data_IF_413300940293
#
_entry.id   IF_413300940293
#
_cell.length_a   1.000
_cell.length_b   1.000
_cell.length_c   1.000
_cell.angle_alpha   90.00
_cell.angle_beta   90.00
_cell.angle_gamma   90.00
#
_symmetry.space_group_name_H-M   'P 1'
#
loop_
_entity.id
_entity.type
_entity.pdbx_description
1 polymer ?
#
# COMPACT_ATOMS: atom_id res chain seq x y z
N UNK A 1 31.48 -6.37 -32.40
CA UNK A 1 31.07 -4.48 -31.89
C UNK A 1 31.37 -4.19 -30.77
N UNK A 2 32.50 -3.80 -30.60
CA UNK A 2 32.95 -3.14 -28.77
C UNK A 2 32.21 -1.36 -29.25
N UNK A 3 30.85 -1.32 -28.33
CA UNK A 3 30.18 -0.06 -28.23
C UNK A 3 31.13 0.74 -27.72
N UNK A 4 32.09 1.63 -28.38
CA UNK A 4 32.88 2.86 -27.91
C UNK A 4 32.07 4.01 -27.06
N UNK A 5 31.55 3.48 -26.12
CA UNK A 5 30.87 4.30 -24.77
C UNK A 5 31.43 6.12 -24.86
N UNK A 6 31.28 6.72 -25.54
CA UNK A 6 31.52 8.11 -25.34
C UNK A 6 31.81 8.11 -23.90
N UNK A 7 33.27 8.41 -23.13
CA UNK A 7 33.67 8.90 -22.26
C UNK A 7 33.58 10.50 -22.00
N UNK A 8 32.28 10.89 -21.44
CA UNK A 8 31.12 11.66 -21.24
C UNK A 8 32.45 12.14 -19.64
N UNK A 9 33.07 13.40 -19.32
CA UNK A 9 33.46 13.24 -18.35
C UNK A 9 32.57 13.52 -17.38
N UNK A 10 32.27 12.52 -16.61
CA UNK A 10 30.85 12.38 -15.66
C UNK A 10 30.90 13.37 -14.31
N UNK A 11 30.62 14.88 -13.84
CA UNK A 11 31.29 15.21 -13.38
C UNK A 11 30.52 14.43 -11.56
N UNK A 12 31.67 14.10 -10.84
CA UNK A 12 31.91 13.42 -10.01
C UNK A 12 31.78 14.64 -8.74
N UNK A 13 30.78 14.99 -7.95
CA UNK A 13 31.20 15.98 -6.81
C UNK A 13 32.27 14.92 -5.68
N UNK A 14 32.94 16.12 -5.02
CA UNK A 14 33.78 15.49 -4.41
C UNK A 14 33.62 15.18 -3.42
N UNK A 15 33.82 13.94 -2.92
CA UNK A 15 33.52 12.80 -1.86
C UNK A 15 33.43 13.57 -0.25
N UNK A 16 32.14 13.36 0.23
CA UNK A 16 31.65 13.95 1.63
C UNK A 16 32.86 13.82 2.74
N UNK A 17 33.64 14.54 3.10
CA UNK A 17 34.00 14.52 4.71
C UNK A 17 33.73 14.36 5.70
N UNK A 18 32.15 14.14 5.85
CA UNK A 18 31.72 13.42 7.13
C UNK A 18 30.29 13.04 6.40
N UNK A 19 30.77 11.17 5.91
CA UNK A 19 29.32 10.43 5.31
C UNK A 19 28.34 10.03 6.19
N UNK A 20 29.48 9.44 7.28
CA UNK A 20 28.17 8.82 8.55
C UNK A 20 26.72 10.43 8.91
N UNK A 21 27.72 11.57 8.72
CA UNK A 21 27.61 12.62 9.29
C UNK A 21 26.19 13.05 8.19
N UNK A 22 26.28 12.45 7.16
CA UNK A 22 24.89 12.71 6.20
C UNK A 22 23.89 11.61 6.17
N UNK A 23 24.65 10.45 6.30
CA UNK A 23 23.31 9.52 6.69
C UNK A 23 22.86 9.63 7.62
N UNK A 24 23.31 9.72 9.10
CA UNK A 24 22.49 10.26 10.30
C UNK A 24 21.70 11.35 10.16
N UNK A 25 22.21 12.42 9.20
CA UNK A 25 21.54 13.79 9.18
C UNK A 25 19.87 13.05 8.43
N UNK A 26 19.93 12.71 7.60
CA UNK A 26 19.39 12.09 6.34
C UNK A 26 18.39 11.60 7.21
N UNK A 27 18.64 10.28 8.00
CA UNK A 27 18.03 9.04 8.80
C UNK A 27 17.13 9.99 9.80
N UNK A 28 17.68 10.65 11.00
CA UNK A 28 17.06 11.83 11.42
C UNK A 28 15.70 12.80 10.81
N UNK A 29 16.21 13.03 9.50
CA UNK A 29 15.23 13.94 8.47
C UNK A 29 13.85 13.11 8.35
N UNK A 30 14.37 12.33 8.02
CA UNK A 30 13.37 11.26 7.23
C UNK A 30 12.38 10.23 8.39
N UNK A 31 12.74 10.52 9.98
CA UNK A 31 12.12 10.38 10.97
C UNK A 31 11.66 11.60 11.24
N UNK A 32 11.62 12.67 11.03
CA UNK A 32 10.79 13.90 11.55
C UNK A 32 9.78 13.94 10.27
N UNK A 33 9.86 13.32 8.94
CA UNK A 33 8.79 13.56 7.90
C UNK A 33 8.04 12.37 8.27
N UNK A 34 8.48 11.21 9.02
CA UNK A 34 7.56 9.79 9.53
C UNK A 34 6.83 10.25 10.50
N UNK A 35 7.17 10.93 11.65
CA UNK A 35 6.83 11.77 12.90
C UNK A 35 5.59 12.75 12.46
N UNK A 36 5.82 13.75 11.56
CA UNK A 36 5.01 14.44 11.13
C UNK A 36 3.79 13.76 10.54
N UNK A 37 3.58 12.49 9.61
CA UNK A 37 2.47 12.04 9.22
C UNK A 37 1.50 11.25 10.48
N UNK A 38 2.74 10.67 11.55
CA UNK A 38 2.10 9.94 12.68
C UNK A 38 1.40 11.45 13.52
N UNK A 39 1.52 12.81 13.42
CA UNK A 39 1.17 14.20 14.51
C UNK A 39 -0.08 14.60 13.44
N UNK A 40 -0.32 14.33 11.98
CA UNK A 40 -1.06 15.23 11.22
C UNK A 40 -1.67 14.77 9.85
N UNK A 41 -1.35 13.32 10.09
CA UNK A 41 -1.72 12.58 8.99
C UNK A 41 -1.03 12.56 7.77
N UNK A 42 -1.26 11.25 7.06
CA UNK A 42 -0.70 10.96 5.87
C UNK A 42 -1.25 11.85 4.30
N UNK A 43 -0.27 13.03 4.05
CA UNK A 43 -1.38 13.66 3.19
C UNK A 43 -1.85 12.52 1.46
N UNK A 44 -3.16 12.76 1.41
CA UNK A 44 -3.67 11.78 0.33
C UNK A 44 -4.26 11.12 0.93
N UNK A 45 -4.40 10.48 2.43
CA UNK A 45 -4.98 9.16 2.99
C UNK A 45 -5.26 9.83 4.14
N UNK A 46 -6.86 8.69 4.57
CA UNK A 46 -7.33 9.02 5.68
C UNK A 46 -6.81 8.09 6.46
N UNK A 47 -5.90 7.16 6.17
CA UNK A 47 -5.42 6.00 7.23
C UNK A 47 -4.67 6.42 8.86
N UNK A 48 -4.71 6.47 9.69
CA UNK A 48 -4.28 7.22 11.18
C UNK A 48 -3.10 6.03 11.20
N UNK A 49 -1.82 6.51 11.33
CA UNK A 49 -0.42 6.30 11.38
C UNK A 49 -0.15 6.13 12.74
N UNK A 50 -0.59 5.26 13.89
CA UNK A 50 -0.29 5.26 15.35
C UNK A 50 1.15 4.80 15.07
N UNK A 51 1.82 5.38 16.80
CA UNK A 51 3.56 5.16 17.22
C UNK A 51 3.63 3.82 16.76
N UNK A 52 2.59 2.95 17.08
CA UNK A 52 3.00 1.39 16.58
C UNK A 52 3.25 0.87 15.37
N UNK A 53 3.32 1.98 14.24
CA UNK A 53 4.06 1.88 13.15
C UNK A 53 5.45 1.92 13.18
N UNK A 54 6.16 2.41 14.28
CA UNK A 54 7.53 2.76 14.60
C UNK A 54 8.01 1.76 14.14
N UNK A 55 7.83 0.63 14.61
CA UNK A 55 8.84 -0.57 14.63
C UNK A 55 8.81 -1.20 13.19
N UNK A 56 7.79 -1.02 12.59
CA UNK A 56 7.54 -1.14 11.20
C UNK A 56 8.38 -0.11 10.08
N UNK A 57 8.90 0.67 10.26
CA UNK A 57 8.72 1.72 9.43
C UNK A 57 10.44 1.77 9.81
N UNK A 58 10.90 2.04 11.00
CA UNK A 58 12.62 2.04 11.06
C UNK A 58 13.63 1.16 10.51
N UNK A 59 13.46 0.33 10.18
CA UNK A 59 14.42 -0.51 9.25
C UNK A 59 14.10 -0.07 7.57
N UNK A 60 13.28 -0.13 6.69
CA UNK A 60 13.24 0.68 5.63
C UNK A 60 13.53 2.06 5.54
N UNK A 61 13.80 2.85 6.45
CA UNK A 61 13.44 4.25 6.76
C UNK A 61 15.65 4.25 6.64
N UNK A 62 16.19 3.33 7.44
CA UNK A 62 17.20 3.35 7.84
C UNK A 62 17.95 2.99 5.81
N UNK A 63 16.99 2.21 5.08
CA UNK A 63 17.59 2.39 3.67
C UNK A 63 17.00 3.55 3.08
N UNK A 64 16.09 4.06 3.88
CA UNK A 64 16.40 5.03 2.63
C UNK A 64 16.92 6.06 3.17
N UNK A 65 17.21 6.34 4.06
CA UNK A 65 18.46 7.32 4.49
C UNK A 65 19.69 7.49 3.38
N UNK A 66 20.10 6.10 3.08
CA UNK A 66 21.21 6.02 2.16
C UNK A 66 20.60 6.52 1.03
N UNK A 67 19.64 6.68 0.07
CA UNK A 67 19.01 7.52 -1.01
C UNK A 67 18.88 8.73 -0.71
N UNK A 68 18.65 9.28 0.35
CA UNK A 68 18.12 10.62 1.25
C UNK A 68 18.84 11.50 1.36
N UNK A 69 20.47 11.06 0.91
CA UNK A 69 21.82 11.71 1.79
C UNK A 69 22.64 12.04 0.39
N UNK A 70 22.51 13.56 -0.22
CA UNK A 70 22.73 13.72 -1.67
C UNK A 70 24.08 13.59 -1.73
N UNK A 71 24.92 14.03 -0.49
CA UNK A 71 26.41 13.79 -1.18
C UNK A 71 27.03 12.53 -1.13
N UNK A 72 26.09 11.37 -0.58
CA UNK A 72 26.52 10.00 -0.67
C UNK A 72 26.59 9.49 -2.08
N UNK A 73 25.33 10.16 -2.85
CA UNK A 73 24.88 9.58 -4.02
C UNK A 73 25.40 10.55 -5.02
N UNK A 74 25.60 11.79 -4.86
CA UNK A 74 26.21 12.79 -5.79
C UNK A 74 27.82 12.18 -6.05
N UNK A 75 28.33 11.82 -5.08
CA UNK A 75 29.76 11.88 -5.54
C UNK A 75 30.11 10.50 -6.23
N UNK A 76 29.00 9.58 -6.27
CA UNK A 76 29.28 8.52 -7.15
C UNK A 76 29.04 8.79 -8.87
N UNK A 77 30.10 7.98 -9.43
CA UNK A 77 29.72 8.32 -10.91
C UNK A 77 28.53 8.16 -11.47
N UNK A 78 27.53 8.90 -12.18
CA UNK A 78 26.13 8.82 -12.36
C UNK A 78 25.05 9.05 -11.71
N UNK A 79 25.62 9.68 -9.80
CA UNK A 79 24.87 9.84 -8.82
C UNK A 79 23.59 10.96 -9.59
N UNK A 80 24.61 11.40 -10.09
CA UNK A 80 23.28 13.00 -11.05
C UNK A 80 22.14 12.18 -11.61
N UNK A 81 22.61 11.24 -12.66
CA UNK A 81 21.37 10.28 -13.03
C UNK A 81 20.50 9.74 -12.32
N UNK A 82 20.78 9.62 -11.44
CA UNK A 82 19.78 8.56 -10.32
C UNK A 82 18.98 9.87 -9.66
N UNK A 83 19.70 11.40 -9.62
CA UNK A 83 18.69 12.37 -9.08
C UNK A 83 17.86 12.94 -10.14
N UNK A 84 18.63 13.36 -11.51
CA UNK A 84 17.56 13.17 -12.70
C UNK A 84 16.65 12.29 -13.03
N UNK A 85 16.62 11.20 -12.56
CA UNK A 85 15.43 10.60 -12.61
C UNK A 85 14.38 10.27 -11.38
N UNK A 86 14.79 10.45 -9.87
CA UNK A 86 14.15 10.81 -8.96
C UNK A 86 13.18 11.67 -8.78
N UNK A 87 13.51 13.01 -9.51
CA UNK A 87 13.44 13.99 -8.79
C UNK A 87 11.88 14.54 -9.61
N UNK A 88 11.93 14.39 -10.74
CA UNK A 88 10.93 15.11 -11.85
C UNK A 88 9.29 13.88 -11.02
N UNK A 89 9.90 12.73 -10.59
CA UNK A 89 8.64 11.85 -10.01
C UNK A 89 8.24 12.19 -8.73
N UNK A 90 9.28 12.74 -7.70
CA UNK A 90 8.89 13.13 -6.70
C UNK A 90 8.43 14.50 -6.92
N UNK A 91 8.61 15.48 -7.56
CA UNK A 91 7.81 16.61 -7.57
C UNK A 91 6.68 16.45 -8.20
N UNK A 92 6.19 15.43 -9.35
CA UNK A 92 4.56 15.26 -9.25
C UNK A 92 4.08 14.69 -8.50
N UNK A 93 5.14 14.35 -7.80
CA UNK A 93 4.51 13.55 -6.41
C UNK A 93 3.60 14.24 -5.70
N UNK A 94 4.82 15.34 -4.81
CA UNK A 94 4.55 16.77 -4.29
C UNK A 94 3.78 17.73 -4.70
N UNK A 95 3.68 17.80 -5.80
CA UNK A 95 2.37 19.08 -6.72
C UNK A 95 1.06 17.72 -6.63
N UNK A 96 0.72 16.92 -6.51
CA UNK A 96 -0.08 15.57 -7.09
C UNK A 96 -0.74 16.03 -5.08
N UNK A 97 0.12 15.75 -4.23
CA UNK A 97 0.23 15.24 -2.86
C UNK A 97 -0.95 17.01 -2.30
N UNK A 98 0.12 18.19 -2.58
CA UNK A 98 -0.03 19.35 -2.20
C UNK A 98 -1.59 19.97 -2.77
N UNK A 99 -1.79 19.80 -4.05
CA UNK A 99 -3.16 20.11 -4.91
C UNK A 99 -4.30 18.82 -4.71
N UNK A 100 -4.56 17.81 -4.27
CA UNK A 100 -5.11 17.28 -3.64
C UNK A 100 -5.77 16.56 -5.44
N UNK A 101 -4.81 16.51 -6.51
CA UNK A 101 -4.99 16.33 -8.18
C UNK A 101 -5.49 14.95 -8.06
N UNK A 102 -6.74 14.79 -8.95
CA UNK A 102 -6.97 14.00 -9.47
C UNK A 102 -6.47 12.98 -10.46
N UNK A 103 -5.32 13.97 -11.34
CA UNK A 103 -5.06 13.65 -12.41
C UNK A 103 -3.08 13.13 -11.81
N UNK A 104 -2.61 13.89 -10.91
CA UNK A 104 -1.47 13.51 -10.49
C UNK A 104 -1.25 12.78 -8.94
N UNK A 105 -2.26 11.54 -9.05
CA UNK A 105 -2.51 11.13 -7.70
C UNK A 105 -1.32 10.75 -7.24
N UNK A 106 -0.95 11.17 -5.87
CA UNK A 106 0.12 10.91 -5.56
C UNK A 106 0.75 9.52 -5.51
N UNK A 107 -0.18 9.18 -4.56
CA UNK A 107 0.83 7.57 -4.22
C UNK A 107 0.91 6.88 -5.36
N UNK A 108 0.27 7.29 -6.82
CA UNK A 108 0.32 5.93 -7.86
C UNK A 108 2.05 6.67 -8.37
N UNK A 109 2.43 7.76 -7.38
CA UNK A 109 4.34 7.94 -7.87
C UNK A 109 5.41 6.81 -7.57
N UNK A 110 4.47 5.86 -6.34
CA UNK A 110 5.10 5.77 -5.38
C UNK A 110 6.09 4.49 -6.17
N UNK A 111 5.07 3.45 -7.16
CA UNK A 111 6.00 2.21 -7.94
C UNK A 111 7.06 2.87 -8.37
N UNK A 112 7.18 4.19 -9.42
CA UNK A 112 7.92 4.28 -10.32
C UNK A 112 9.19 5.12 -9.51
N UNK A 113 8.74 5.04 -8.01
CA UNK A 113 10.12 5.55 -7.29
C UNK A 113 10.98 4.53 -6.35
N UNK A 114 10.13 2.92 -6.84
CA UNK A 114 11.31 2.00 -6.18
C UNK A 114 12.49 1.51 -6.77
N UNK A 115 12.47 1.86 -8.03
CA UNK A 115 14.01 1.64 -9.23
C UNK A 115 14.89 2.41 -8.95
N UNK A 116 15.06 3.94 -8.97
CA UNK A 116 15.98 4.86 -8.41
C UNK A 116 15.89 5.06 -7.05
N UNK A 117 15.25 4.50 -5.90
CA UNK A 117 15.49 4.78 -4.59
C UNK A 117 16.62 3.51 -4.30
N UNK A 118 16.27 2.30 -4.92
CA UNK A 118 16.69 1.36 -4.68
C UNK A 118 18.95 1.29 -4.72
N UNK A 119 18.28 2.15 -6.52
CA UNK A 119 19.78 2.27 -6.82
C UNK A 119 20.37 3.23 -6.16
N UNK A 120 19.68 4.59 -5.59
CA UNK A 120 20.45 5.40 -5.27
C UNK A 120 20.93 4.67 -3.50
N UNK A 121 20.39 3.79 -3.02
CA UNK A 121 20.55 3.23 -1.37
C UNK A 121 21.36 2.68 -1.88
N UNK A 122 22.01 1.53 -2.97
CA UNK A 122 22.97 0.38 -3.07
C UNK A 122 24.48 1.46 -3.36
N UNK A 123 23.93 2.53 -3.73
CA UNK A 123 25.18 3.76 -4.40
C UNK A 123 25.37 4.55 -3.01
N UNK A 124 24.80 4.91 -2.37
CA UNK A 124 24.95 5.36 -0.80
C UNK A 124 25.39 4.14 0.04
N UNK A 125 25.38 3.15 -0.14
CA UNK A 125 25.40 1.38 1.11
C UNK A 125 27.46 1.48 0.18
N UNK A 126 27.30 1.38 -0.72
CA UNK A 126 28.65 1.31 -1.37
C UNK A 126 29.89 2.53 -0.85
N UNK A 127 29.46 3.80 -1.09
CA UNK A 127 29.72 4.72 -0.59
C UNK A 127 30.40 5.17 0.83
N UNK A 128 29.58 4.34 1.75
CA UNK A 128 30.03 4.13 3.47
C UNK A 128 30.83 2.89 3.18
N UNK A 129 30.65 1.62 2.19
CA UNK A 129 31.26 0.92 2.40
C UNK A 129 32.89 0.89 2.24
N UNK A 130 32.94 1.79 0.67
CA UNK A 130 34.54 2.38 0.68
C UNK A 130 35.23 2.72 1.59
N UNK A 131 34.49 3.55 2.68
CA UNK A 131 34.90 4.62 3.47
C UNK A 131 35.52 3.70 5.32
N UNK A 132 34.80 2.55 4.96
CA UNK A 132 35.53 1.31 6.11
C UNK A 132 37.00 1.12 5.76
N UNK A 133 37.43 1.00 7.38
CA UNK A 133 38.89 -0.12 6.88
C UNK A 133 38.68 -1.55 6.55
N UNK A 134 39.32 -1.98 5.89
CA UNK A 134 39.11 -3.02 5.30
C UNK A 134 39.36 -4.56 6.37
N UNK A 135 39.52 -4.23 7.72
CA UNK A 135 39.07 -5.05 8.30
C UNK A 135 37.63 -5.06 8.72
N UNK A 136 37.27 -4.09 8.81
CA UNK A 136 35.85 -3.33 9.31
C UNK A 136 34.94 -3.55 8.55
N UNK A 137 35.08 -3.74 6.90
CA UNK A 137 33.83 -3.90 6.32
C UNK A 137 33.19 -5.27 6.06
N UNK A 138 33.49 -6.26 6.25
CA UNK A 138 32.69 -7.59 6.49
C UNK A 138 31.26 -7.30 7.71
N UNK A 139 31.94 -6.73 8.65
CA UNK A 139 31.16 -6.17 10.04
C UNK A 139 30.11 -4.88 9.23
N UNK A 140 30.62 -3.96 9.36
CA UNK A 140 29.48 -3.05 8.46
C UNK A 140 28.62 -3.41 7.62
N UNK A 141 29.06 -4.65 6.27
CA UNK A 141 27.85 -4.82 5.17
C UNK A 141 27.12 -5.63 5.88
N UNK A 142 27.45 -6.82 6.90
CA UNK A 142 26.21 -7.25 7.76
C UNK A 142 25.58 -6.79 8.33
N UNK A 143 25.97 -5.47 9.44
CA UNK A 143 24.78 -4.52 9.88
C UNK A 143 24.12 -4.08 8.73
N UNK A 144 24.81 -3.44 7.77
CA UNK A 144 23.40 -3.13 6.89
C UNK A 144 22.82 -3.93 5.87
N UNK A 145 23.02 -5.27 5.70
CA UNK A 145 22.47 -6.52 5.42
C UNK A 145 21.25 -6.76 6.29
N UNK A 146 21.61 -6.74 7.78
CA UNK A 146 20.59 -7.32 8.77
C UNK A 146 19.52 -5.67 8.25
N UNK A 147 19.63 -4.79 8.45
CA UNK A 147 19.03 -3.40 8.25
C UNK A 147 17.88 -3.80 7.03
N UNK A 148 18.77 -4.55 6.09
CA UNK A 148 17.84 -4.64 4.66
C UNK A 148 16.71 -5.98 5.03
N UNK A 149 17.16 -7.17 5.69
CA UNK A 149 16.55 -7.81 5.79
C UNK A 149 15.33 -7.80 7.15
N UNK A 150 15.65 -7.23 8.07
CA UNK A 150 14.34 -6.29 9.02
C UNK A 150 13.92 -5.31 8.04
N UNK A 151 14.36 -4.85 7.37
CA UNK A 151 12.93 -3.98 6.27
C UNK A 151 12.00 -5.13 5.41
N UNK A 152 12.95 -6.05 4.88
CA UNK A 152 12.32 -6.89 4.33
C UNK A 152 11.03 -7.91 5.10
N UNK A 153 11.38 -7.74 6.09
CA UNK A 153 10.30 -8.72 6.98
C UNK A 153 9.08 -7.82 7.55
N UNK A 154 9.60 -6.71 8.00
CA UNK A 154 8.68 -5.26 8.40
C UNK A 154 7.97 -4.45 7.67
N UNK A 155 8.17 -4.69 6.11
CA UNK A 155 7.45 -4.06 4.93
C UNK A 155 6.06 -4.28 4.94
N UNK A 156 5.61 -5.57 5.22
CA UNK A 156 3.89 -5.59 4.94
C UNK A 156 4.08 -5.42 6.91
N UNK A 157 3.36 -4.79 7.26
CA UNK A 157 3.01 -4.16 8.98
C UNK A 157 1.76 -5.16 8.66
N UNK A 158 0.91 -5.52 10.48
CA UNK A 158 -0.28 -6.55 10.53
C UNK A 158 -1.11 -5.33 10.11
N UNK A 159 -2.33 -6.05 9.53
CA UNK A 159 -3.31 -4.61 9.37
C UNK A 159 -3.75 -3.51 10.05
N UNK A 160 -3.57 -4.14 11.51
CA UNK A 160 -4.16 -3.44 12.44
C UNK A 160 -3.05 -2.46 12.82
N UNK A 161 -2.00 -1.94 12.36
CA UNK A 161 -1.16 -1.30 12.18
C UNK A 161 -1.27 0.01 11.20
N UNK A 162 -2.10 -0.81 10.16
CA UNK A 162 -2.67 -0.01 8.90
C UNK A 162 -4.32 0.11 8.74
N UNK A 163 -4.78 1.06 9.89
CA UNK A 163 -5.98 0.83 9.88
C UNK A 163 -6.81 -0.44 9.77
N UNK A 164 -6.47 -1.55 9.71
CA UNK A 164 -7.50 -2.54 9.24
C UNK A 164 -7.40 -3.16 7.84
N UNK A 165 -6.32 -2.19 6.82
CA UNK A 165 -6.29 -2.93 5.35
C UNK A 165 -5.58 -3.84 5.10
N UNK A 166 -6.59 -4.70 4.58
CA UNK A 166 -5.95 -6.12 4.55
C UNK A 166 -5.73 -6.44 3.15
N UNK A 167 -5.36 -6.95 1.69
CA UNK A 167 -5.33 -7.09 1.06
C UNK A 167 -5.50 -8.50 0.60
N UNK A 168 -4.68 -9.34 1.17
CA UNK A 168 -4.60 -10.74 1.28
C UNK A 168 -6.15 -10.87 1.14
N UNK A 169 -6.33 -12.42 0.55
CA UNK A 169 -7.19 -13.13 0.53
C UNK A 169 -6.88 -15.02 1.31
N UNK A 170 -7.92 -15.39 1.87
CA UNK A 170 -8.16 -16.98 2.49
C UNK A 170 -8.46 -18.15 1.29
N UNK A 171 -8.50 -19.25 1.34
CA UNK A 171 -8.95 -20.39 0.79
C UNK A 171 -10.75 -20.14 0.64
N UNK A 172 -11.06 -19.84 2.05
CA UNK A 172 -12.40 -19.95 2.33
C UNK A 172 -13.20 -18.89 1.17
N UNK A 173 -12.60 -17.38 1.73
CA UNK A 173 -13.28 -16.25 0.76
C UNK A 173 -13.24 -16.63 -0.90
N UNK A 174 -11.87 -17.70 -1.11
CA UNK A 174 -11.67 -18.11 -2.73
C UNK A 174 -12.56 -18.68 -2.85
N UNK A 175 -13.50 -19.76 -2.24
CA UNK A 175 -14.58 -21.16 -2.33
C UNK A 175 -15.74 -19.56 -2.14
N UNK A 176 -15.99 -19.08 -1.49
CA UNK A 176 -17.29 -18.32 -1.80
C UNK A 176 -17.45 -17.72 -3.16
N UNK A 177 -16.24 -16.92 -3.29
CA UNK A 177 -16.00 -16.17 -4.49
C UNK A 177 -16.53 -16.85 -5.50
N UNK A 178 -16.10 -18.38 -5.45
CA UNK A 178 -15.96 -19.11 -7.03
C UNK A 178 -17.55 -19.79 -6.57
N UNK A 179 -17.97 -19.97 -5.78
CA UNK A 179 -19.43 -20.42 -5.73
C UNK A 179 -20.27 -19.29 -6.09
N UNK A 180 -20.10 -17.94 -6.15
CA UNK A 180 -20.95 -17.08 -6.70
C UNK A 180 -21.42 -17.17 -8.25
N UNK A 181 -20.69 -17.94 -9.18
CA UNK A 181 -20.69 -18.80 -9.95
C UNK A 181 -22.19 -19.35 -10.54
N UNK A 182 -22.30 -19.51 -9.41
CA UNK A 182 -23.90 -20.68 -9.28
C UNK A 182 -25.11 -19.47 -9.07
N UNK A 183 -24.97 -18.05 -8.55
CA UNK A 183 -26.04 -17.84 -8.37
C UNK A 183 -26.67 -16.98 -10.05
N UNK A 184 -28.08 -16.37 -10.36
CA UNK A 184 -28.17 -15.82 -11.62
C UNK A 184 -27.30 -14.42 -12.08
N UNK A 185 -27.18 -15.43 -13.24
CA UNK A 185 -26.42 -14.20 -14.40
C UNK A 185 -26.96 -12.91 -14.19
N UNK A 186 -25.72 -12.26 -13.64
CA UNK A 186 -26.40 -10.71 -13.97
C UNK A 186 -26.55 -9.90 -12.42
N UNK A 187 -26.63 -10.92 -11.05
CA UNK A 187 -26.85 -10.55 -10.09
C UNK A 187 -25.44 -9.78 -9.67
N UNK A 188 -25.82 -8.64 -8.91
CA UNK A 188 -25.27 -7.89 -8.17
C UNK A 188 -24.58 -8.37 -6.78
N UNK A 189 -23.12 -8.80 -6.67
CA UNK A 189 -22.50 -9.17 -5.60
C UNK A 189 -22.11 -7.60 -4.92
N UNK A 190 -22.41 -7.58 -4.13
CA UNK A 190 -22.12 -6.88 -2.52
C UNK A 190 -21.14 -7.39 -1.71
N UNK A 191 -19.67 -6.91 -1.77
CA UNK A 191 -18.67 -7.05 -0.52
C UNK A 191 -18.05 -5.90 -0.55
N UNK A 192 -16.65 -6.01 0.37
CA UNK A 192 -15.29 -5.07 0.45
C UNK A 192 -14.52 -4.63 -0.39
N UNK A 193 -13.84 -4.10 -1.07
CA UNK A 193 -12.98 -3.65 -2.09
C UNK A 193 -12.44 -5.26 -2.84
N UNK A 194 -11.45 -5.89 -1.82
CA UNK A 194 -10.45 -6.84 -2.13
C UNK A 194 -11.91 -8.18 -2.77
N UNK A 195 -12.90 -8.35 -1.74
CA UNK A 195 -13.82 -9.31 -2.41
C UNK A 195 -14.64 -8.79 -3.37
N UNK A 196 -14.75 -7.86 -3.50
CA UNK A 196 -15.47 -7.48 -4.59
C UNK A 196 -14.89 -7.75 -6.31
N UNK A 197 -13.42 -7.07 -6.19
CA UNK A 197 -12.39 -7.45 -7.14
C UNK A 197 -12.54 -8.58 -7.40
N UNK A 198 -12.17 -9.51 -6.54
CA UNK A 198 -12.45 -11.24 -6.67
C UNK A 198 -13.69 -11.85 -7.33
N UNK A 199 -14.62 -11.34 -7.07
CA UNK A 199 -15.97 -11.67 -7.29
C UNK A 199 -16.22 -11.25 -8.76
N UNK A 200 -15.75 -10.05 -9.23
CA UNK A 200 -15.33 -9.95 -10.90
C UNK A 200 -14.50 -10.89 -11.57
N UNK A 201 -13.51 -10.55 -10.82
CA UNK A 201 -11.99 -10.77 -11.85
C UNK A 201 -12.00 -13.00 -12.20
N UNK A 202 -12.66 -13.21 -10.74
CA UNK A 202 -12.38 -14.96 -11.08
C UNK A 202 -14.09 -15.52 -10.60
N UNK A 203 -14.70 -14.57 -10.11
CA UNK A 203 -16.33 -14.86 -9.86
C UNK A 203 -16.62 -14.45 -11.20
N UNK A 204 -16.02 -13.96 -12.13
CA UNK A 204 -17.01 -13.27 -13.16
C UNK A 204 -18.61 -12.62 -12.88
N UNK A 205 -18.58 -12.04 -11.95
CA UNK A 205 -19.73 -11.50 -11.51
C UNK A 205 -19.71 -10.02 -11.34
N UNK A 206 -20.81 -9.56 -11.45
CA UNK A 206 -21.27 -7.91 -10.96
C UNK A 206 -20.84 -7.71 -9.83
N UNK A 207 -19.61 -6.50 -9.55
CA UNK A 207 -19.83 -6.03 -7.85
C UNK A 207 -20.08 -4.92 -7.79
N UNK A 208 -19.71 -4.13 -6.50
CA UNK A 208 -19.81 -3.37 -5.91
C UNK A 208 -18.91 -2.14 -5.96
N UNK A 209 -17.64 -2.74 -5.24
CA UNK A 209 -16.50 -1.70 -5.12
C UNK A 209 -16.88 -0.78 -4.31
N UNK A 210 -16.79 0.50 -4.54
CA UNK A 210 -17.05 2.06 -3.95
C UNK A 210 -18.22 1.87 -2.77
N UNK A 211 -19.47 1.77 -3.39
CA UNK A 211 -20.83 1.33 -2.31
C UNK A 211 -20.89 0.51 -1.64
N UNK A 212 -20.16 -0.97 -1.36
CA UNK A 212 -20.20 -1.75 -1.14
C UNK A 212 -20.36 -1.80 0.29
N UNK A 213 -19.95 -1.05 1.69
CA UNK A 213 -19.91 -0.77 2.93
C UNK A 213 -21.50 -0.18 3.07
N UNK A 214 -21.77 0.84 2.24
CA UNK A 214 -23.49 1.67 2.69
C UNK A 214 -23.99 0.21 2.79
N UNK A 215 -24.17 -0.59 1.87
CA UNK A 215 -25.13 -1.95 1.66
C UNK A 215 -24.55 -2.44 2.97
N UNK A 216 -23.52 -3.28 3.51
CA UNK A 216 -23.04 -3.76 4.96
C UNK A 216 -22.73 -3.10 6.19
N UNK A 217 -22.70 -2.18 6.19
CA UNK A 217 -22.72 -1.40 7.30
C UNK A 217 -23.87 -0.88 7.74
N UNK A 218 -25.05 -0.60 6.77
CA UNK A 218 -26.32 -0.01 7.60
C UNK A 218 -26.60 -0.98 8.26
N UNK A 219 -27.13 -0.76 9.01
CA UNK A 219 -28.41 -1.43 10.40
C UNK A 219 -29.29 -2.09 9.81
N UNK A 220 -30.46 -1.50 8.49
CA UNK A 220 -31.17 -2.38 7.40
C UNK A 220 -30.90 -2.98 6.46
N UNK A 221 -31.56 -3.54 6.18
CA UNK A 221 -31.18 -4.28 4.34
C UNK A 221 -31.73 -2.85 3.16
N UNK A 222 -30.59 -2.91 2.97
CA UNK A 222 -30.14 -1.58 1.75
C UNK A 222 -30.25 -2.49 0.31
N UNK A 223 -31.21 -2.00 -0.41
CA UNK A 223 -31.71 -3.13 -1.65
C UNK A 223 -31.50 -2.47 -3.06
N UNK A 224 -30.59 -1.27 -3.15
CA UNK A 224 -30.37 -0.40 -4.46
C UNK A 224 -29.54 0.14 -4.20
N UNK A 225 -27.70 -0.19 -4.96
CA UNK A 225 -26.67 0.60 -4.79
C UNK A 225 -26.65 1.31 -6.11
N UNK A 226 -25.56 2.92 -6.17
CA UNK A 226 -25.13 2.84 -7.59
C UNK A 226 -23.69 2.09 -7.79
N UNK A 227 -23.56 1.99 -9.04
CA UNK A 227 -22.13 1.14 -9.74
C UNK A 227 -22.02 2.47 -10.29
N UNK A 228 -20.28 2.85 -10.62
CA UNK A 228 -19.79 3.45 -11.95
C UNK A 228 -20.65 3.45 -13.26
N UNK A 229 -20.47 2.09 -13.71
CA UNK A 229 -20.73 2.15 -15.29
C UNK A 229 -21.88 1.61 -15.08
N UNK A 230 -23.09 1.10 -14.38
CA UNK A 230 -24.28 1.09 -14.69
C UNK A 230 -25.28 1.44 -13.89
N UNK A 231 -24.95 2.58 -13.45
CA UNK A 231 -26.08 3.44 -12.44
C UNK A 231 -26.39 2.36 -11.28
N UNK A 232 -27.74 3.01 -10.68
CA UNK A 232 -28.07 2.14 -9.79
C UNK A 232 -28.58 0.58 -9.50
N UNK A 233 -28.08 -0.10 -9.43
CA UNK A 233 -28.17 -1.43 -9.12
C UNK A 233 -29.04 -1.79 -8.22
N UNK A 234 -30.15 -3.50 -8.13
CA UNK A 234 -30.68 -3.97 -7.11
C UNK A 234 -29.37 -4.85 -6.71
N UNK A 235 -28.93 -5.18 -5.29
CA UNK A 235 -28.78 -5.94 -4.05
C UNK A 235 -28.96 -6.83 -4.48
N UNK A 236 -28.23 -8.13 -5.32
CA UNK A 236 -28.59 -9.22 -5.08
C UNK A 236 -28.17 -10.69 -4.10
N UNK A 237 -27.07 -10.33 -3.56
CA UNK A 237 -26.07 -11.08 -3.24
C UNK A 237 -25.13 -10.13 -1.77
N UNK A 238 -24.98 -10.14 -0.98
CA UNK A 238 -24.34 -9.68 0.01
C UNK A 238 -22.80 -10.86 0.20
N UNK A 239 -21.91 -10.92 -0.25
CA UNK A 239 -20.60 -11.77 0.51
C UNK A 239 -19.90 -11.36 1.59
N UNK A 240 -19.79 -11.71 2.57
CA UNK A 240 -19.04 -11.69 4.24
C UNK A 240 -18.38 -12.27 4.48
N UNK A 241 -16.86 -11.96 4.66
CA UNK A 241 -15.69 -12.67 5.54
C UNK A 241 -15.81 -12.34 6.65
N UNK A 242 -14.82 -13.61 7.62
CA UNK A 242 -14.57 -12.84 9.07
C UNK A 242 -13.82 -11.84 8.91
N UNK A 243 -12.83 -11.27 8.07
CA UNK A 243 -12.10 -10.08 8.08
C UNK A 243 -12.90 -8.80 7.83
N UNK A 244 -13.81 -8.70 6.96
CA UNK A 244 -14.45 -8.13 6.96
C UNK A 244 -15.18 -7.69 8.61
N UNK A 245 -16.18 -8.74 8.64
CA UNK A 245 -16.54 -8.50 10.12
C UNK A 245 -15.57 -7.64 10.97
N UNK A 246 -14.28 -8.06 11.26
CA UNK A 246 -13.41 -7.09 12.02
C UNK A 246 -12.99 -5.54 11.12
N UNK A 247 -13.38 -5.82 9.88
CA UNK A 247 -13.68 -4.03 9.50
C UNK A 247 -13.46 -4.64 7.70
N UNK A 248 -14.60 -3.64 7.81
CA UNK A 248 -14.77 -3.61 6.13
C UNK A 248 -14.13 -2.42 5.29
N UNK A 249 -13.13 -3.27 4.24
CA UNK A 249 -12.54 -1.81 3.67
C UNK A 249 -13.23 -1.77 2.22
N UNK A 250 -13.30 -0.18 2.17
CA UNK A 250 -13.84 0.53 1.33
C UNK A 250 -12.82 0.53 -0.25
N UNK A 251 -12.32 1.43 0.63
CA UNK A 251 -10.93 2.15 -0.57
C UNK A 251 -9.66 2.05 0.35
N UNK A 252 -8.58 1.79 -0.82
CA UNK A 252 -7.33 1.27 -0.06
C UNK A 252 -6.67 2.84 0.38
N UNK A 253 -7.48 3.82 0.65
CA UNK A 253 -6.44 5.07 1.60
C UNK A 253 -7.80 5.64 2.97
N UNK A 254 -8.26 4.54 3.00
CA UNK A 254 -9.49 4.53 4.25
C UNK A 254 -9.22 3.67 5.00
N UNK A 255 -9.40 3.91 6.75
CA UNK A 255 -9.41 2.80 7.45
C UNK A 255 -10.64 1.84 7.54
N UNK A 256 -10.36 0.77 7.77
CA UNK A 256 -11.77 -0.34 7.21
C UNK A 256 -12.43 0.31 8.56
N UNK A 257 -14.02 0.19 8.24
CA UNK A 257 -15.17 0.61 9.19
C UNK A 257 -15.56 -0.53 10.06
N UNK A 258 -16.04 -0.31 11.47
CA UNK A 258 -16.32 -1.68 11.89
C UNK A 258 -18.04 -1.93 11.98
N UNK A 259 -18.23 -3.44 11.82
CA UNK A 259 -19.31 -4.06 11.42
C UNK A 259 -20.16 -4.01 13.18
N UNK A 260 -21.16 -2.91 13.06
CA UNK A 260 -21.65 -2.91 14.31
C UNK A 260 -22.50 -4.62 14.06
N UNK A 261 -23.06 -5.20 15.57
CA UNK A 261 -24.03 -6.06 15.68
C UNK A 261 -25.16 -5.66 15.18
N UNK A 262 -25.84 -4.42 15.24
CA UNK A 262 -27.17 -4.19 14.29
C UNK A 262 -27.19 -4.08 13.13
N UNK A 263 -25.58 -3.83 12.65
CA UNK A 263 -25.70 -4.32 10.82
C UNK A 263 -25.56 -5.51 10.62
N UNK A 264 -24.93 -6.38 11.47
CA UNK A 264 -24.57 -7.80 11.12
C UNK A 264 -25.71 -8.67 11.53
N UNK A 265 -26.57 -8.19 12.14
CA UNK A 265 -28.55 -9.32 12.59
C UNK A 265 -29.02 -9.18 11.34
N UNK A 266 -28.75 -8.06 10.37
CA UNK A 266 -29.37 -8.39 9.15
C UNK A 266 -29.14 -9.71 7.94
N UNK A 267 -28.02 -9.91 8.49
CA UNK A 267 -27.42 -11.69 7.77
C UNK A 267 -27.78 -12.71 8.53
N UNK A 268 -28.92 -13.42 7.79
CA UNK A 268 -29.26 -14.35 8.42
C UNK A 268 -30.45 -14.66 7.66
N UNK A 269 -30.91 -16.26 7.29
CA UNK A 269 -29.94 -17.16 6.87
C UNK A 269 -28.86 -17.36 5.81
N UNK A 270 -27.68 -17.65 5.78
CA UNK A 270 -26.65 -17.73 4.41
C UNK A 270 -27.45 -18.26 3.39
N UNK A 271 -27.40 -18.31 2.27
CA UNK A 271 -27.04 -19.33 1.09
C UNK A 271 -26.13 -20.28 0.82
N UNK A 272 -24.66 -19.48 1.27
CA UNK A 272 -23.82 -20.53 1.05
C UNK A 272 -23.07 -19.77 2.48
N UNK A 273 -22.09 -21.19 3.37
CA UNK A 273 -20.81 -21.01 4.25
C UNK A 273 -20.11 -21.87 4.38
N UNK A 274 -18.60 -21.42 3.97
CA UNK A 274 -17.79 -21.52 3.59
C UNK A 274 -17.03 -21.96 5.29
N UNK A 275 -17.37 -21.49 5.87
CA UNK A 275 -17.26 -21.38 7.87
C UNK A 275 -16.56 -20.29 7.94
N UNK A 276 -15.87 -19.34 7.41
CA UNK A 276 -15.37 -18.20 7.35
C UNK A 276 -15.97 -17.10 6.20
N UNK A 277 -16.48 -17.63 5.51
CA UNK A 277 -17.03 -16.39 4.64
C UNK A 277 -18.54 -17.46 3.91
N UNK A 278 -19.29 -15.81 4.22
CA UNK A 278 -20.91 -16.28 3.25
C UNK A 278 -21.57 -15.75 2.85
N UNK A 279 -22.12 -16.27 1.89
CA UNK A 279 -23.10 -15.55 0.40
C UNK A 279 -24.36 -15.17 1.60
N UNK A 280 -25.03 -14.21 1.58
CA UNK A 280 -26.41 -13.51 1.98
C UNK A 280 -27.25 -13.42 0.87
N UNK A 281 -28.15 -13.93 0.44
CA UNK A 281 -29.23 -13.58 -0.64
C UNK A 281 -30.35 -12.19 0.07
N UNK A 282 -30.29 -11.29 -0.77
CA UNK A 282 -31.13 -9.73 -0.61
C UNK A 282 -32.26 -10.20 -1.34
N UNK A 283 -33.36 -10.65 -0.35
CA UNK A 283 -35.01 -10.89 -0.74
C UNK A 283 -35.19 -10.18 -1.86
N UNK A 284 -35.82 -10.03 -3.06
CA UNK A 284 -36.69 -9.49 -3.83
C UNK A 284 -38.21 -9.00 -3.50
N UNK A 285 -38.24 -7.92 -3.77
CA UNK A 285 -39.75 -7.55 -3.27
C UNK A 285 -41.46 -8.10 -3.25
N UNK A 286 -41.02 -9.61 -3.53
CA UNK A 286 -42.12 -10.87 -3.80
C UNK A 286 -42.70 -11.42 -2.65
N UNK A 287 -42.34 -11.08 -1.22
CA UNK A 287 -42.34 -12.34 0.00
C UNK A 287 -42.39 -10.93 1.20
N UNK A 288 -43.11 -9.78 0.72
CA UNK A 288 -44.01 -9.63 1.88
C UNK A 288 -44.92 -9.29 1.41
#
# INVERSE_FOLDING_TARGET
>A
MRLIAPRLPLPALRAPRRPARLFLAAFLASLLIIGYGIVYDVPGTSIPVGPEAVPFLLPPLGWLALAAAPGLVLAQRGGWLLYGWALPIVGLATVGGLTGSHLLIAYRHAPYLMAPLALMAGTGFMALLRMQATPRRPQFAAGLGAILICGALTAYPPAAVMGGFQEGTTNAELGCVLWTQQVEPGALIVSDHRLSSLAFGLGERNASWENGADVITATGVVRKVATPAAGTQPVGYVLLSDEMRRGVTLLQWEPAQPLSEEAAAKFDPAVYDSGRCQLYRQAPDSLM
#
